data_IF_887475457655
#
_entry.id   IF_887475457655
#
_cell.length_a   1.000
_cell.length_b   1.000
_cell.length_c   1.000
_cell.angle_alpha   90.00
_cell.angle_beta   90.00
_cell.angle_gamma   90.00
#
_symmetry.space_group_name_H-M   'P 1'
#
loop_
_entity.id
_entity.type
_entity.pdbx_description
1 polymer ?
#
# COMPACT_ATOMS: atom_id res chain seq x y z
N UNK A 1 13.35 8.63 -17.60
CA UNK A 1 13.28 10.27 -17.90
C UNK A 1 11.60 10.32 -19.22
N UNK A 2 10.81 11.46 -18.74
CA UNK A 2 9.58 12.36 -19.35
C UNK A 2 10.09 13.32 -20.18
N UNK A 3 9.46 13.21 -21.30
CA UNK A 3 9.91 14.16 -22.13
C UNK A 3 8.09 14.72 -22.46
N UNK A 4 8.10 15.88 -22.51
CA UNK A 4 6.75 16.81 -23.16
C UNK A 4 6.86 16.57 -24.59
N UNK A 5 6.09 16.91 -25.26
CA UNK A 5 5.53 17.03 -26.91
C UNK A 5 6.00 17.32 -27.62
N UNK A 6 7.56 18.67 -27.27
CA UNK A 6 8.25 19.28 -27.60
C UNK A 6 9.65 18.61 -28.12
N UNK A 7 10.11 17.55 -27.12
CA UNK A 7 11.34 16.66 -26.76
C UNK A 7 12.24 17.52 -25.43
N UNK A 8 11.21 18.44 -24.98
CA UNK A 8 11.96 19.05 -23.60
C UNK A 8 12.14 17.88 -22.39
N UNK A 9 12.93 17.45 -21.60
CA UNK A 9 13.06 17.07 -20.52
C UNK A 9 12.12 17.55 -19.68
N UNK A 10 11.40 16.75 -18.83
CA UNK A 10 10.32 17.47 -17.72
C UNK A 10 10.56 16.84 -16.63
N UNK A 11 10.88 15.56 -16.36
CA UNK A 11 10.70 14.45 -15.28
C UNK A 11 11.93 13.47 -15.56
N UNK A 12 12.62 13.09 -14.42
CA UNK A 12 13.69 12.50 -14.63
C UNK A 12 13.74 11.21 -13.62
N UNK A 13 13.91 10.12 -13.35
CA UNK A 13 14.48 9.19 -11.67
C UNK A 13 15.80 8.74 -12.18
N UNK A 14 16.43 8.54 -11.53
CA UNK A 14 18.03 8.26 -11.03
C UNK A 14 18.22 7.08 -9.95
N UNK A 15 18.13 6.04 -10.86
CA UNK A 15 18.43 4.45 -9.61
C UNK A 15 19.99 4.45 -9.74
N UNK A 16 20.21 4.15 -7.66
CA UNK A 16 21.72 4.36 -7.78
C UNK A 16 22.03 2.88 -7.18
N UNK A 17 21.08 2.07 -7.15
CA UNK A 17 21.11 0.59 -6.62
C UNK A 17 21.63 -0.04 -8.08
N UNK A 18 23.09 -0.71 -7.96
CA UNK A 18 23.64 -1.37 -8.20
C UNK A 18 23.64 -3.01 -8.86
N UNK A 19 22.23 -3.24 -7.86
CA UNK A 19 21.66 -4.87 -7.66
C UNK A 19 20.05 -4.41 -8.86
N UNK A 20 19.61 -3.27 -9.31
CA UNK A 20 18.66 -3.06 -9.39
C UNK A 20 19.00 -2.45 -11.17
N UNK A 21 19.83 -2.11 -11.37
CA UNK A 21 20.79 -1.60 -12.82
C UNK A 21 21.21 -2.60 -13.15
N UNK A 22 21.97 -3.67 -12.07
CA UNK A 22 22.15 -4.99 -13.15
C UNK A 22 21.14 -6.14 -13.46
N UNK A 23 20.14 -6.43 -12.61
CA UNK A 23 19.05 -6.95 -12.96
C UNK A 23 18.61 -6.38 -14.27
N UNK A 24 18.16 -5.15 -14.35
CA UNK A 24 17.11 -4.45 -15.10
C UNK A 24 18.53 -4.50 -16.84
N UNK A 25 20.01 -4.45 -16.62
CA UNK A 25 20.39 -4.59 -17.56
C UNK A 25 20.44 -6.32 -18.27
N UNK A 26 20.37 -7.29 -17.49
CA UNK A 26 20.09 -8.51 -17.50
C UNK A 26 18.98 -8.41 -18.13
N UNK A 27 17.66 -8.64 -17.97
CA UNK A 27 16.40 -8.30 -18.53
C UNK A 27 16.61 -7.43 -19.78
N UNK A 28 17.07 -6.57 -20.09
CA UNK A 28 16.92 -5.45 -21.34
C UNK A 28 17.33 -6.51 -22.17
N UNK A 29 18.69 -6.83 -22.26
CA UNK A 29 19.60 -7.75 -22.34
C UNK A 29 18.72 -8.80 -23.77
N UNK A 30 18.69 -9.54 -22.35
CA UNK A 30 17.89 -10.79 -22.57
C UNK A 30 16.36 -10.36 -23.53
N UNK A 31 15.55 -9.60 -23.57
CA UNK A 31 14.23 -9.18 -23.92
C UNK A 31 14.42 -8.37 -25.38
N UNK A 32 15.85 -7.61 -25.03
CA UNK A 32 15.75 -7.46 -27.03
C UNK A 32 16.23 -8.24 -28.13
N UNK A 33 17.32 -9.00 -27.40
CA UNK A 33 17.70 -10.51 -28.00
C UNK A 33 16.36 -11.17 -28.67
N UNK A 34 15.39 -11.30 -27.87
CA UNK A 34 14.45 -12.22 -28.18
C UNK A 34 13.53 -11.15 -28.99
N UNK A 35 13.43 -9.97 -29.28
CA UNK A 35 12.70 -8.89 -30.47
C UNK A 35 13.22 -8.92 -31.41
N UNK A 36 14.87 -9.05 -31.49
CA UNK A 36 15.63 -8.94 -32.43
C UNK A 36 15.68 -10.48 -33.33
N UNK A 37 15.48 -11.34 -32.58
CA UNK A 37 14.94 -12.77 -33.06
C UNK A 37 13.58 -13.08 -33.94
N UNK A 38 12.94 -12.83 -33.34
CA UNK A 38 11.91 -12.90 -33.78
C UNK A 38 11.17 -11.61 -34.78
N UNK A 39 11.89 -10.43 -34.67
CA UNK A 39 10.93 -9.49 -36.25
C UNK A 39 12.09 -9.38 -37.31
N UNK A 40 11.40 -9.98 -37.87
CA UNK A 40 12.10 -10.26 -39.83
C UNK A 40 11.94 -8.75 -40.67
N UNK A 41 10.78 -7.79 -39.50
CA UNK A 41 10.72 -6.27 -40.20
C UNK A 41 11.47 -5.11 -39.52
N UNK A 42 12.60 -5.78 -38.23
CA UNK A 42 13.58 -4.62 -37.52
C UNK A 42 14.42 -4.35 -38.33
N UNK A 43 15.16 -3.69 -38.81
CA UNK A 43 16.70 -3.39 -39.55
C UNK A 43 17.63 -2.86 -38.05
N UNK A 44 17.88 -4.00 -37.46
CA UNK A 44 18.89 -3.59 -35.78
C UNK A 44 20.53 -3.59 -35.80
N UNK A 45 20.83 -2.30 -35.47
CA UNK A 45 22.37 -2.45 -36.20
C UNK A 45 22.93 -2.10 -34.68
N UNK A 46 23.55 -3.42 -34.17
CA UNK A 46 24.17 -3.43 -32.79
C UNK A 46 25.43 -2.24 -33.02
N UNK A 47 25.49 -1.29 -32.10
CA UNK A 47 26.27 -0.29 -32.34
C UNK A 47 27.51 -0.24 -31.40
N UNK A 48 28.30 -1.26 -31.90
CA UNK A 48 29.66 -1.60 -30.65
C UNK A 48 30.10 -0.01 -30.60
N UNK A 49 30.94 -0.42 -29.94
CA UNK A 49 32.09 0.50 -28.96
C UNK A 49 32.81 1.97 -30.63
N UNK A 50 33.24 1.16 -31.38
CA UNK A 50 34.23 1.82 -32.64
C UNK A 50 32.77 2.52 -33.94
N UNK A 51 31.44 2.51 -33.58
CA UNK A 51 30.83 2.97 -34.36
C UNK A 51 30.06 4.54 -34.32
N UNK A 52 30.53 5.52 -35.30
CA UNK A 52 29.73 6.98 -34.95
C UNK A 52 28.13 6.87 -34.93
N UNK A 53 27.91 7.40 -33.10
CA UNK A 53 27.05 7.31 -33.22
C UNK A 53 25.84 8.31 -34.01
N UNK A 54 24.76 7.96 -35.18
CA UNK A 54 23.67 8.74 -35.89
C UNK A 54 23.74 10.08 -35.50
N UNK A 55 23.56 11.15 -35.94
CA UNK A 55 23.87 12.93 -35.65
C UNK A 55 22.17 12.83 -34.20
N UNK A 56 21.28 12.25 -34.73
CA UNK A 56 20.03 12.20 -34.63
C UNK A 56 19.62 11.88 -33.39
N UNK A 57 20.38 10.91 -32.96
CA UNK A 57 20.54 9.67 -32.05
C UNK A 57 21.12 10.46 -30.70
N UNK A 58 22.65 11.18 -31.18
CA UNK A 58 23.18 11.79 -30.37
C UNK A 58 23.15 12.61 -29.14
N UNK A 59 21.76 13.29 -29.59
CA UNK A 59 21.39 14.29 -28.83
C UNK A 59 20.60 13.79 -27.60
N UNK A 60 20.41 12.39 -27.72
CA UNK A 60 19.60 11.61 -26.86
C UNK A 60 20.11 10.88 -25.81
N UNK A 61 21.71 10.83 -25.95
CA UNK A 61 22.35 9.88 -25.27
C UNK A 61 24.09 10.48 -24.49
N UNK A 62 23.58 12.17 -24.62
CA UNK A 62 24.42 12.96 -23.84
C UNK A 62 23.87 12.77 -22.59
N UNK A 63 23.89 11.61 -21.62
CA UNK A 63 24.41 11.64 -20.42
C UNK A 63 24.60 12.62 -19.41
N UNK A 64 25.73 13.21 -19.30
CA UNK A 64 26.11 14.17 -18.24
C UNK A 64 25.04 15.41 -18.71
N UNK A 65 24.76 15.86 -19.99
CA UNK A 65 23.66 17.11 -19.96
C UNK A 65 22.52 16.86 -19.26
N UNK A 66 22.01 15.86 -19.98
CA UNK A 66 20.76 14.84 -19.15
C UNK A 66 20.46 15.09 -17.75
N UNK A 67 21.77 14.74 -17.15
CA UNK A 67 21.57 14.86 -15.49
C UNK A 67 21.63 16.05 -15.10
N UNK A 68 22.54 17.09 -15.62
CA UNK A 68 22.40 18.16 -15.43
C UNK A 68 20.85 18.81 -15.32
N UNK A 69 20.41 18.44 -16.75
CA UNK A 69 19.06 19.37 -16.99
C UNK A 69 17.78 18.74 -15.63
N UNK A 70 18.17 17.38 -15.43
CA UNK A 70 17.51 16.86 -14.68
C UNK A 70 18.02 17.30 -13.11
N UNK A 71 18.89 17.43 -12.81
CA UNK A 71 19.23 17.98 -11.57
C UNK A 71 18.25 19.07 -11.34
N UNK A 72 18.83 20.01 -12.44
CA UNK A 72 18.38 21.33 -12.28
C UNK A 72 16.57 21.75 -12.29
N UNK A 73 15.63 20.75 -12.81
CA UNK A 73 14.56 20.55 -13.32
C UNK A 73 13.81 20.32 -11.63
N UNK A 74 14.72 19.05 -11.37
CA UNK A 74 14.58 18.72 -9.43
C UNK A 74 14.69 19.61 -8.70
N UNK A 75 15.55 20.80 -8.70
CA UNK A 75 15.69 21.87 -8.21
C UNK A 75 14.46 23.11 -7.90
N UNK A 76 14.49 22.85 -9.44
CA UNK A 76 13.34 24.42 -9.43
C UNK A 76 11.55 24.04 -9.15
N UNK A 77 11.55 22.23 -9.52
CA UNK A 77 10.36 21.79 -8.88
C UNK A 77 10.53 21.64 -7.14
N UNK A 78 11.13 21.51 -6.54
CA UNK A 78 11.44 21.85 -4.76
C UNK A 78 11.10 22.95 -4.63
N UNK A 79 11.47 24.26 -5.56
CA UNK A 79 11.69 25.96 -5.08
C UNK A 79 9.89 25.66 -5.08
N UNK A 80 9.41 25.32 -6.12
CA UNK A 80 8.15 25.41 -6.42
C UNK A 80 7.20 25.43 -4.98
N UNK A 81 7.60 23.90 -4.87
CA UNK A 81 7.15 22.85 -3.65
C UNK A 81 7.23 23.81 -2.38
N UNK A 82 8.04 24.03 -2.67
CA UNK A 82 8.69 25.05 -1.08
C UNK A 82 7.79 26.26 -1.17
N UNK A 83 7.75 26.88 -2.23
CA UNK A 83 6.73 28.38 -2.12
C UNK A 83 5.22 28.16 -1.99
N UNK A 84 4.78 27.15 -2.71
CA UNK A 84 3.67 26.41 -2.82
C UNK A 84 3.20 26.56 -0.96
N UNK A 85 3.78 26.12 -0.54
CA UNK A 85 3.58 25.44 1.06
C UNK A 85 3.64 26.30 1.76
N UNK A 86 4.20 27.99 1.75
CA UNK A 86 3.89 28.71 2.32
C UNK A 86 2.88 29.70 2.43
N UNK A 87 2.19 29.16 0.81
CA UNK A 87 0.80 29.95 0.75
C UNK A 87 -0.09 29.06 1.41
N UNK A 88 0.12 27.73 1.73
CA UNK A 88 -0.97 27.01 1.77
C UNK A 88 -0.65 26.09 3.48
N UNK A 89 0.09 26.68 3.97
CA UNK A 89 0.21 26.46 5.45
C UNK A 89 0.11 24.72 5.73
N UNK A 90 1.13 24.00 5.16
CA UNK A 90 1.05 22.78 5.37
C UNK A 90 2.68 22.38 5.97
N UNK A 91 2.78 22.55 7.02
CA UNK A 91 3.71 21.82 7.61
C UNK A 91 4.01 20.49 7.35
N UNK A 92 5.36 19.98 6.67
CA UNK A 92 6.02 18.96 6.59
C UNK A 92 6.75 18.84 7.70
N UNK A 93 6.14 17.59 8.57
CA UNK A 93 7.13 17.11 9.21
C UNK A 93 8.15 16.50 8.67
N UNK A 94 9.75 16.33 9.44
CA UNK A 94 11.07 15.74 9.19
C UNK A 94 10.76 14.73 8.23
N UNK A 95 11.72 14.80 7.35
CA UNK A 95 12.48 13.45 6.46
C UNK A 95 12.59 12.50 7.10
N UNK A 96 11.40 11.99 7.44
CA UNK A 96 11.73 10.34 7.66
C UNK A 96 11.22 9.11 6.83
N UNK A 97 12.19 8.17 6.33
CA UNK A 97 11.85 7.24 5.37
C UNK A 97 10.38 7.80 4.53
N UNK A 98 10.36 7.83 3.12
CA UNK A 98 9.19 7.53 2.64
C UNK A 98 7.81 6.32 3.40
N UNK A 99 7.14 7.42 4.17
CA UNK A 99 5.88 6.70 4.75
C UNK A 99 5.02 6.38 3.76
N UNK A 100 4.77 5.73 3.04
CA UNK A 100 3.67 5.73 2.09
C UNK A 100 2.47 5.28 2.60
N UNK A 101 2.27 5.20 3.78
CA UNK A 101 1.29 5.03 4.71
C UNK A 101 0.06 5.98 4.04
N UNK A 102 0.53 7.23 3.89
CA UNK A 102 -0.48 8.40 3.46
C UNK A 102 -0.74 8.04 1.66
N UNK A 103 -0.47 7.10 1.27
CA UNK A 103 -1.12 6.42 -0.38
C UNK A 103 -2.40 5.73 0.35
N UNK A 104 -2.13 5.17 1.42
CA UNK A 104 -3.31 4.43 1.90
C UNK A 104 -4.11 5.18 2.71
N UNK A 105 -4.28 6.80 2.90
CA UNK A 105 -5.24 6.98 3.57
C UNK A 105 -5.90 7.58 2.69
N UNK A 106 -7.26 7.95 2.86
CA UNK A 106 -8.32 8.78 2.12
C UNK A 106 -8.12 10.34 2.25
N UNK A 107 -8.01 10.64 1.25
CA UNK A 107 -8.16 12.37 0.97
C UNK A 107 -9.06 13.02 1.59
N UNK A 108 -8.91 14.23 2.43
CA UNK A 108 -10.36 14.60 3.80
C UNK A 108 -10.49 13.84 4.59
N UNK A 109 -10.30 13.14 5.14
CA UNK A 109 -10.31 12.06 6.45
C UNK A 109 -8.93 12.03 7.19
N UNK A 110 -9.09 11.85 8.72
CA UNK A 110 -7.99 11.84 9.59
C UNK A 110 -7.86 9.87 9.65
N UNK A 111 -9.11 9.47 9.76
CA UNK A 111 -8.77 7.59 10.82
C UNK A 111 -9.30 7.00 9.03
N UNK A 112 -9.74 7.49 8.19
CA UNK A 112 -10.61 6.48 6.76
C UNK A 112 -8.75 5.90 6.60
N UNK A 113 -7.99 4.84 6.73
CA UNK A 113 -6.82 4.40 6.46
C UNK A 113 -5.94 3.01 6.23
N UNK A 114 -4.55 2.87 6.71
CA UNK A 114 -3.51 2.89 7.31
C UNK A 114 -2.99 3.18 8.56
N UNK A 115 -4.14 2.89 9.61
CA UNK A 115 -3.89 3.22 10.44
C UNK A 115 -4.53 5.05 10.78
N UNK A 116 -4.58 5.83 11.50
CA UNK A 116 -4.88 7.25 11.69
C UNK A 116 -3.75 8.83 11.83
N UNK A 117 -4.22 9.68 11.48
CA UNK A 117 -3.45 10.82 11.39
C UNK A 117 -3.82 11.39 12.83
N UNK A 118 -4.69 11.62 12.83
CA UNK A 118 -5.65 12.34 13.94
C UNK A 118 -4.56 12.29 15.11
N UNK A 119 -4.37 13.46 15.51
CA UNK A 119 -3.15 14.08 16.68
C UNK A 119 -4.48 13.54 18.00
N UNK A 120 -5.59 14.23 17.98
CA UNK A 120 -6.42 13.68 18.89
C UNK A 120 -7.34 13.41 18.43
N UNK A 121 -8.21 12.30 19.40
CA UNK A 121 -9.97 11.49 19.22
C UNK A 121 -10.79 12.64 18.41
N UNK A 122 -10.76 13.94 18.86
CA UNK A 122 -11.82 14.77 18.37
C UNK A 122 -11.67 15.01 17.07
N UNK A 123 -10.29 15.11 16.31
CA UNK A 123 -9.91 15.72 15.49
C UNK A 123 -10.51 15.03 14.45
N UNK A 124 -11.34 15.55 13.24
CA UNK A 124 -11.90 14.79 12.20
C UNK A 124 -11.63 15.42 10.53
N UNK A 125 -11.54 14.84 9.64
CA UNK A 125 -11.42 15.62 8.19
C UNK A 125 -12.48 16.42 7.94
N UNK A 126 -12.08 17.31 6.88
CA UNK A 126 -13.20 17.80 5.85
C UNK A 126 -14.47 16.89 5.99
N UNK A 127 -14.49 15.62 5.85
CA UNK A 127 -15.28 14.54 5.24
C UNK A 127 -15.54 13.92 6.89
N UNK A 128 -16.36 14.75 7.50
CA UNK A 128 -16.50 14.39 8.91
C UNK A 128 -16.96 13.19 9.36
N UNK A 129 -18.36 13.29 8.22
CA UNK A 129 -19.54 11.99 8.93
C UNK A 129 -19.22 10.69 8.59
N UNK A 130 -17.59 10.34 6.97
CA UNK A 130 -17.11 9.51 6.76
C UNK A 130 -16.16 9.08 7.79
N UNK A 131 -15.29 10.36 8.52
CA UNK A 131 -14.21 9.86 8.82
C UNK A 131 -14.44 9.41 10.66
N UNK A 132 -15.74 9.69 11.21
CA UNK A 132 -15.85 9.06 11.96
C UNK A 132 -16.31 7.59 12.16
N UNK A 133 -17.06 7.64 11.00
CA UNK A 133 -17.36 5.82 10.42
C UNK A 133 -16.48 5.44 10.87
N UNK A 134 -14.74 5.62 10.00
CA UNK A 134 -13.62 5.33 10.24
C UNK A 134 -12.88 5.12 11.55
N UNK A 135 -13.02 6.03 12.01
CA UNK A 135 -12.64 6.22 13.46
C UNK A 135 -12.79 5.51 14.43
N UNK A 136 -14.45 5.08 14.84
CA UNK A 136 -15.30 3.99 15.48
C UNK A 136 -14.41 2.64 15.06
N UNK A 137 -14.98 2.32 13.39
CA UNK A 137 -14.53 1.08 13.43
C UNK A 137 -12.92 0.71 13.67
N UNK A 138 -11.89 1.54 13.46
CA UNK A 138 -10.73 1.17 14.42
C UNK A 138 -10.46 1.47 16.14
N UNK A 139 -11.60 2.17 16.42
CA UNK A 139 -11.06 2.95 18.11
C UNK A 139 -11.93 1.65 18.72
N UNK A 140 -13.02 1.45 17.98
CA UNK A 140 -13.76 0.41 19.07
C UNK A 140 -13.70 -1.03 18.72
N UNK A 141 -13.60 -1.64 18.33
CA UNK A 141 -13.54 -2.79 17.52
C UNK A 141 -12.41 -3.64 18.97
N UNK A 142 -13.26 -4.67 19.55
CA UNK A 142 -11.93 -5.51 20.49
C UNK A 142 -11.57 -5.99 19.79
N UNK A 143 -11.69 -7.07 19.29
CA UNK A 143 -11.15 -7.97 18.33
C UNK A 143 -10.35 -7.17 16.96
N UNK A 144 -9.26 -7.90 16.97
CA UNK A 144 -8.11 -7.37 15.17
C UNK A 144 -6.99 -7.72 15.39
N UNK A 145 -6.08 -7.89 14.09
CA UNK A 145 -4.78 -8.23 13.88
C UNK A 145 -4.44 -7.65 12.97
N UNK A 146 -3.17 -7.36 13.38
CA UNK A 146 -2.42 -6.41 12.62
C UNK A 146 -2.07 -6.79 11.34
N UNK A 147 -1.85 -6.23 10.05
CA UNK A 147 -1.02 -6.57 9.31
C UNK A 147 0.41 -7.30 9.81
N UNK A 148 0.44 -8.21 8.85
CA UNK A 148 1.92 -9.42 9.43
C UNK A 148 2.60 -9.74 11.06
N UNK A 149 0.99 -9.49 11.51
CA UNK A 149 0.47 -10.01 13.11
C UNK A 149 -0.15 -11.19 13.21
N UNK A 150 0.59 -12.34 14.55
CA UNK A 150 0.09 -13.38 14.47
C UNK A 150 -1.18 -13.25 15.59
N UNK A 151 -2.34 -13.37 15.57
CA UNK A 151 -2.97 -13.09 17.36
C UNK A 151 -3.95 -14.32 16.55
N UNK A 152 -4.64 -14.65 18.06
CA UNK A 152 -5.84 -15.80 18.21
C UNK A 152 -5.46 -17.12 17.42
N UNK A 153 -4.23 -17.20 17.12
CA UNK A 153 -3.53 -18.67 16.14
C UNK A 153 -3.80 -18.53 14.84
N UNK A 154 -4.11 -17.40 14.20
CA UNK A 154 -3.59 -16.52 12.66
C UNK A 154 -3.29 -15.75 12.43
N UNK A 155 -2.48 -15.71 11.55
CA UNK A 155 -1.38 -14.97 10.95
C UNK A 155 -1.89 -14.35 9.73
N UNK A 156 -2.08 -12.81 9.71
CA UNK A 156 -2.44 -11.69 8.91
C UNK A 156 -1.29 -11.63 7.79
N UNK A 157 -1.37 -12.58 6.56
CA UNK A 157 -0.59 -12.06 5.60
C UNK A 157 -0.73 -10.82 5.02
N UNK A 158 -1.80 -9.96 5.17
CA UNK A 158 -2.45 -8.89 4.68
C UNK A 158 -2.09 -7.56 4.84
N UNK A 159 -1.54 -6.76 3.92
CA UNK A 159 -1.11 -5.34 4.16
C UNK A 159 -2.02 -4.45 5.12
N UNK A 160 -2.99 -4.61 5.70
CA UNK A 160 -3.91 -4.37 6.26
C UNK A 160 -4.95 -5.04 7.19
N UNK A 161 -4.79 -4.26 8.61
CA UNK A 161 -5.66 -4.99 9.49
C UNK A 161 -7.01 -5.69 9.52
N UNK A 162 -7.34 -7.02 9.78
CA UNK A 162 -8.34 -7.70 10.09
C UNK A 162 -9.18 -7.47 10.98
N UNK A 163 -10.07 -6.98 11.04
CA UNK A 163 -11.06 -6.84 12.21
C UNK A 163 -12.25 -8.16 12.65
N UNK A 164 -13.05 -7.64 13.46
CA UNK A 164 -13.96 -8.88 13.97
C UNK A 164 -15.19 -8.49 13.01
N UNK A 165 -15.94 -9.55 12.50
CA UNK A 165 -16.91 -9.68 10.89
C UNK A 165 -18.28 -8.22 11.91
N UNK A 166 -18.28 -8.36 12.82
CA UNK A 166 -19.77 -7.38 13.64
C UNK A 166 -18.99 -6.19 13.58
N UNK A 167 -17.82 -5.88 13.36
CA UNK A 167 -17.23 -4.61 13.48
C UNK A 167 -17.33 -3.92 12.23
N UNK A 168 -16.78 -5.05 10.99
CA UNK A 168 -16.75 -4.39 9.65
C UNK A 168 -18.77 -4.51 9.29
N UNK A 169 -19.18 -5.54 10.30
CA UNK A 169 -21.15 -4.61 9.69
C UNK A 169 -21.23 -3.41 9.85
N UNK A 170 -21.13 -3.19 11.71
CA UNK A 170 -21.20 -1.85 11.92
C UNK A 170 -20.43 -0.68 10.75
N UNK A 171 -19.32 -0.62 10.55
CA UNK A 171 -18.84 0.28 9.75
C UNK A 171 -19.50 0.38 8.34
N UNK A 172 -20.14 -1.09 7.35
CA UNK A 172 -20.81 -0.96 6.90
C UNK A 172 -22.27 0.48 6.66
N UNK A 173 -22.69 -0.32 7.92
CA UNK A 173 -23.66 0.14 8.16
C UNK A 173 -23.59 1.99 8.43
N UNK A 174 -22.50 2.05 9.04
CA UNK A 174 -22.69 3.83 9.87
C UNK A 174 -22.21 4.09 7.92
N UNK A 175 -21.40 3.89 7.22
CA UNK A 175 -21.03 4.73 5.76
C UNK A 175 -22.23 4.64 5.02
N UNK A 176 -22.90 3.63 5.13
CA UNK A 176 -24.37 3.88 4.60
C UNK A 176 -25.41 4.79 5.02
N UNK A 177 -25.50 4.77 6.37
CA UNK A 177 -26.38 5.98 7.12
C UNK A 177 -25.89 7.14 6.68
N UNK A 178 -24.15 7.19 7.14
CA UNK A 178 -23.96 8.84 6.59
C UNK A 178 -24.48 9.56 5.30
N UNK A 179 -24.65 8.63 4.51
CA UNK A 179 -25.36 9.29 3.26
C UNK A 179 -24.38 9.76 1.95
N UNK A 180 -23.24 10.13 2.04
CA UNK A 180 -22.78 11.29 1.29
C UNK A 180 -21.35 10.33 0.25
N UNK A 181 -21.69 10.97 -0.66
CA UNK A 181 -20.52 10.67 -2.07
C UNK A 181 -18.96 10.16 -1.58
N UNK A 182 -18.13 10.65 -0.35
CA UNK A 182 -17.16 9.95 0.43
C UNK A 182 -17.30 9.12 1.18
N UNK A 183 -18.67 8.80 1.93
CA UNK A 183 -19.14 7.83 2.22
C UNK A 183 -19.27 6.36 1.55
N UNK A 184 -19.91 6.53 0.21
CA UNK A 184 -20.48 5.69 -0.29
C UNK A 184 -19.28 5.23 -1.72
N UNK A 185 -18.06 6.03 -1.55
CA UNK A 185 -16.56 5.51 -2.15
C UNK A 185 -15.94 4.98 -1.21
N UNK A 186 -15.84 5.29 0.11
CA UNK A 186 -15.05 4.54 1.20
C UNK A 186 -15.51 3.19 1.67
N UNK A 187 -17.15 2.93 1.32
CA UNK A 187 -17.92 1.91 1.11
C UNK A 187 -17.24 1.19 0.30
N UNK A 188 -17.65 1.58 -0.91
CA UNK A 188 -17.23 0.65 -2.24
C UNK A 188 -15.59 0.49 -2.49
N UNK A 189 -14.69 1.09 -1.69
CA UNK A 189 -13.12 0.70 -1.82
C UNK A 189 -12.72 -0.44 -0.21
N UNK A 190 -13.40 -0.09 0.56
CA UNK A 190 -12.79 -1.41 1.08
C UNK A 190 -13.63 -2.30 1.17
N UNK A 191 -15.28 -2.69 0.61
CA UNK A 191 -15.74 -3.76 0.25
C UNK A 191 -15.67 -4.34 -0.60
N UNK A 192 -15.77 -3.56 -2.15
CA UNK A 192 -16.09 -4.43 -3.18
C UNK A 192 -14.80 -4.54 -3.70
N UNK A 193 -13.50 -3.35 -3.76
CA UNK A 193 -12.66 -2.93 -4.40
C UNK A 193 -10.97 -4.01 -3.30
N UNK A 194 -11.20 -3.64 -2.30
CA UNK A 194 -9.77 -4.04 -1.22
C UNK A 194 -10.64 -5.64 -1.27
N UNK A 195 -11.79 -5.93 -0.80
CA UNK A 195 -12.62 -7.36 -0.70
C UNK A 195 -12.25 -7.41 0.92
N UNK A 196 -12.02 -6.65 1.64
CA UNK A 196 -11.35 -6.63 3.45
C UNK A 196 -11.95 -7.97 3.60
N UNK A 197 -11.22 -8.87 4.54
CA UNK A 197 -12.22 -10.36 5.07
C UNK A 197 -12.28 -9.88 6.65
N UNK A 198 -12.78 -9.98 7.24
CA UNK A 198 -12.78 -10.62 8.64
C UNK A 198 -12.77 -11.88 9.07
N UNK A 199 -12.97 -11.67 10.48
CA UNK A 199 -12.92 -13.10 10.88
C UNK A 199 -14.07 -12.81 12.40
N UNK A 200 -14.66 -14.29 12.58
CA UNK A 200 -15.39 -14.40 13.48
C UNK A 200 -14.51 -15.52 14.27
N UNK A 201 -14.46 -15.79 15.96
CA UNK A 201 -14.57 -16.09 16.93
C UNK A 201 -14.97 -17.15 17.17
N UNK A 202 -14.96 -18.27 16.85
CA UNK A 202 -15.99 -19.75 17.42
C UNK A 202 -14.99 -20.74 18.57
N UNK A 203 -16.19 -20.72 19.59
CA UNK A 203 -15.37 -22.15 20.77
C UNK A 203 -15.31 -22.85 20.46
N UNK A 204 -14.47 -23.75 20.03
CA UNK A 204 -14.56 -25.33 19.70
C UNK A 204 -14.74 -26.39 21.44
N UNK A 205 -15.78 -26.67 21.41
CA UNK A 205 -16.04 -27.58 22.36
C UNK A 205 -15.35 -29.01 22.25
N UNK A 206 -14.12 -28.81 22.96
CA UNK A 206 -13.30 -30.30 23.02
C UNK A 206 -14.53 -31.58 23.53
N UNK A 207 -14.60 -32.57 22.51
CA UNK A 207 -14.78 -33.64 23.41
C UNK A 207 -13.98 -34.57 24.56
N UNK A 208 -15.01 -34.96 25.69
CA UNK A 208 -14.02 -35.58 26.84
C UNK A 208 -13.08 -36.61 26.39
N UNK A 209 -13.34 -37.22 24.94
CA UNK A 209 -12.24 -38.18 24.83
C UNK A 209 -11.24 -37.84 24.65
N UNK A 210 -10.76 -36.77 24.13
CA UNK A 210 -8.86 -36.05 23.70
C UNK A 210 -8.68 -35.84 24.88
N UNK A 211 -9.80 -35.48 26.10
CA UNK A 211 -9.03 -35.01 27.54
C UNK A 211 -8.41 -36.42 28.28
N UNK A 212 -8.27 -37.37 27.90
CA UNK A 212 -8.36 -38.54 28.63
C UNK A 212 -6.98 -39.33 27.98
N UNK A 213 -6.56 -39.15 26.94
CA UNK A 213 -5.31 -39.41 26.48
C UNK A 213 -4.04 -38.58 26.22
N UNK A 214 -3.85 -37.44 27.29
CA UNK A 214 -2.83 -36.75 27.80
C UNK A 214 -2.75 -37.30 29.55
N UNK A 215 -1.89 -37.83 30.06
CA UNK A 215 -1.41 -38.52 31.14
C UNK A 215 -0.79 -37.47 32.00
N UNK A 216 -1.04 -36.39 31.96
CA UNK A 216 -0.48 -35.45 33.01
C UNK A 216 -1.80 -33.91 32.97
N UNK A 217 -2.74 -34.42 34.10
CA UNK A 217 -3.63 -34.05 34.63
C UNK A 217 -3.33 -33.29 35.84
N UNK A 218 -2.28 -32.46 36.03
CA UNK A 218 -2.26 -31.77 37.97
C UNK A 218 -2.47 -30.36 37.70
N UNK A 219 -2.85 -29.61 36.46
CA UNK A 219 -2.49 -28.45 36.56
C UNK A 219 -3.67 -27.17 35.77
N UNK A 220 -4.61 -26.97 36.37
CA UNK A 220 -5.61 -26.15 35.90
C UNK A 220 -5.68 -25.08 35.13
N UNK A 221 -4.39 -24.23 35.15
CA UNK A 221 -4.05 -23.79 34.22
C UNK A 221 -3.96 -23.98 32.82
N UNK A 222 -3.05 -25.41 32.34
CA UNK A 222 -3.28 -26.07 31.07
C UNK A 222 -4.41 -25.99 30.86
N UNK A 223 -5.70 -26.18 31.54
CA UNK A 223 -6.85 -26.40 31.10
C UNK A 223 -7.67 -24.99 30.42
N UNK A 224 -6.82 -24.22 30.55
CA UNK A 224 -7.51 -22.71 29.99
C UNK A 224 -6.72 -22.53 28.47
N UNK A 225 -5.97 -23.24 28.56
CA UNK A 225 -4.86 -23.36 26.99
C UNK A 225 -5.81 -24.45 25.87
N UNK A 226 -6.49 -25.18 26.64
CA UNK A 226 -7.32 -26.04 26.09
C UNK A 226 -8.97 -25.36 25.43
N UNK A 227 -8.45 -24.13 25.42
CA UNK A 227 -9.99 -23.03 24.21
C UNK A 227 -8.75 -23.08 23.20
N UNK A 228 -9.07 -24.11 21.90
CA UNK A 228 -8.75 -23.70 20.79
C UNK A 228 -9.96 -22.88 20.09
N UNK A 229 -9.75 -21.54 20.54
CA UNK A 229 -10.92 -20.68 19.21
C UNK A 229 -10.75 -21.03 17.94
N UNK A 230 -11.35 -21.59 17.56
CA UNK A 230 -11.26 -21.83 15.97
C UNK A 230 -11.82 -20.69 15.52
N UNK A 231 -10.50 -19.99 14.78
CA UNK A 231 -10.78 -18.24 13.87
C UNK A 231 -11.64 -19.23 12.31
N UNK A 232 -12.86 -18.49 12.10
CA UNK A 232 -13.36 -19.07 10.84
C UNK A 232 -13.21 -17.45 10.25
N UNK A 233 -11.84 -16.98 9.26
CA UNK A 233 -11.83 -16.14 8.07
C UNK A 233 -13.06 -16.15 7.36
N UNK A 234 -13.89 -14.75 7.67
CA UNK A 234 -15.22 -14.59 6.40
C UNK A 234 -14.73 -13.73 5.07
N UNK A 235 -15.97 -13.39 4.24
CA UNK A 235 -15.72 -12.13 3.20
C UNK A 235 -16.45 -11.48 4.10
N UNK A 236 -16.63 -9.94 4.01
CA UNK A 236 -16.97 -9.22 4.21
C UNK A 236 -18.39 -9.07 3.89
N UNK A 237 -18.56 -10.24 2.23
CA UNK A 237 -19.77 -10.11 1.40
C UNK A 237 -20.23 -11.15 2.29
N UNK A 238 -21.44 -10.75 2.46
CA UNK A 238 -22.84 -11.81 1.62
C UNK A 238 -24.25 -10.96 1.74
N UNK A 239 -24.28 -10.48 0.61
CA UNK A 239 -25.64 -9.82 0.25
C UNK A 239 -25.52 -7.90 0.27
#
# INVERSE_FOLDING_TARGET
MIYDGSGSLKDCEFVEDRRYVRAFRNKFRTNTRHIIANSSAIAHRTISTNVTIPKDVKKWLDYPRMKGLCKQNHKKLKEELISDRRRNGMTLSTRTRRDMSYLFQIPGTQWCGKGYRATKYTHLGSFSKTDRCCRRHDTSCPYWISAYETKYGLFNWRLNTIMHCSCDERFRACLKMADTSDANFVGKLFFNIVQTKCFVLKVKKLTLQYIFNTSDLRNLQTQRRIQEQLLVMKNCFFT
#
